data_IF_708757985253
#
_entry.id   IF_708757985253
#
_cell.length_a   1.000
_cell.length_b   1.000
_cell.length_c   1.000
_cell.angle_alpha   90.00
_cell.angle_beta   90.00
_cell.angle_gamma   90.00
#
_symmetry.space_group_name_H-M   'P 1'
#
loop_
_entity.id
_entity.type
_entity.pdbx_description
1 polymer ?
#
# COMPACT_ATOMS: atom_id res chain seq x y z
N UNK A 1 -58.84 -18.13 2.07
CA UNK A 1 -58.60 -19.04 2.09
C UNK A 1 -57.00 -19.34 2.58
N UNK A 2 -57.11 -19.71 4.35
CA UNK A 2 -55.55 -19.55 5.04
C UNK A 2 -55.24 -21.38 4.21
N UNK A 3 -54.39 -21.66 3.36
CA UNK A 3 -53.14 -22.41 3.15
C UNK A 3 -52.57 -23.11 4.62
N UNK A 4 -53.02 -23.74 5.48
CA UNK A 4 -52.04 -24.62 6.39
C UNK A 4 -51.14 -25.00 5.72
N UNK A 5 -49.84 -24.55 5.87
CA UNK A 5 -48.35 -24.89 5.44
C UNK A 5 -48.29 -26.44 6.02
N UNK A 6 -48.04 -27.56 5.36
CA UNK A 6 -47.95 -29.18 5.99
C UNK A 6 -46.56 -29.09 6.56
N UNK A 7 -46.21 -29.77 8.04
CA UNK A 7 -44.87 -30.21 8.84
C UNK A 7 -44.32 -30.45 7.70
N UNK A 8 -44.88 -31.21 6.83
CA UNK A 8 -43.72 -32.18 5.78
C UNK A 8 -43.04 -30.90 4.61
N UNK A 9 -43.99 -29.44 4.20
CA UNK A 9 -43.42 -28.79 3.33
C UNK A 9 -42.47 -27.74 4.69
N UNK A 10 -42.50 -27.57 5.79
CA UNK A 10 -41.55 -26.69 6.31
C UNK A 10 -40.25 -27.49 6.64
N UNK A 11 -40.90 -29.01 6.55
CA UNK A 11 -39.26 -29.66 7.00
C UNK A 11 -38.48 -29.64 5.70
N UNK A 12 -38.96 -29.88 4.60
CA UNK A 12 -38.48 -30.02 3.03
C UNK A 12 -37.58 -28.96 2.87
N UNK A 13 -38.36 -27.40 3.33
CA UNK A 13 -37.25 -26.10 3.13
C UNK A 13 -36.18 -26.23 3.92
N UNK A 14 -36.29 -27.05 5.84
CA UNK A 14 -35.13 -26.94 6.38
C UNK A 14 -34.19 -27.29 5.68
N UNK A 15 -34.21 -28.62 5.17
CA UNK A 15 -32.97 -29.45 4.31
C UNK A 15 -33.18 -28.88 3.17
N UNK A 16 -33.62 -28.17 2.72
CA UNK A 16 -33.17 -27.09 1.75
C UNK A 16 -32.18 -26.63 1.98
N UNK A 17 -32.42 -25.36 2.83
CA UNK A 17 -32.02 -24.55 3.06
C UNK A 17 -30.01 -25.33 3.91
N UNK A 18 -30.38 -26.41 4.51
CA UNK A 18 -29.38 -26.94 5.04
C UNK A 18 -28.16 -27.65 3.89
N UNK A 19 -28.32 -27.76 3.09
CA UNK A 19 -28.21 -28.19 1.95
C UNK A 19 -27.64 -27.10 1.00
N UNK A 20 -28.15 -26.17 0.91
CA UNK A 20 -27.48 -25.06 0.66
C UNK A 20 -26.57 -24.36 1.31
N UNK A 21 -26.45 -24.16 2.70
CA UNK A 21 -25.51 -23.89 3.79
C UNK A 21 -24.45 -25.13 3.86
N UNK A 22 -24.90 -26.49 3.24
CA UNK A 22 -23.45 -27.39 3.10
C UNK A 22 -22.93 -27.46 1.95
N UNK A 23 -23.34 -27.42 0.79
CA UNK A 23 -23.33 -26.54 -0.56
C UNK A 23 -21.71 -25.19 -0.03
N UNK A 24 -22.36 -24.46 0.60
CA UNK A 24 -21.86 -23.43 0.77
C UNK A 24 -20.17 -23.74 1.65
N UNK A 25 -20.54 -24.30 2.38
CA UNK A 25 -19.46 -24.72 3.38
C UNK A 25 -18.29 -25.84 2.63
N UNK A 26 -18.62 -26.73 1.99
CA UNK A 26 -17.82 -27.66 1.31
C UNK A 26 -17.22 -26.98 0.16
N UNK A 27 -18.20 -26.15 -0.59
CA UNK A 27 -17.30 -25.55 -1.71
C UNK A 27 -16.57 -23.91 -1.50
N UNK A 28 -16.68 -23.34 -0.01
CA UNK A 28 -15.86 -22.42 0.30
C UNK A 28 -14.32 -22.41 0.16
N UNK A 29 -13.72 -21.90 -1.09
CA UNK A 29 -12.58 -21.70 -1.10
C UNK A 29 -11.72 -21.58 -0.35
N UNK A 30 -11.32 -22.67 0.13
CA UNK A 30 -9.63 -22.47 1.43
C UNK A 30 -8.87 -21.95 0.62
N UNK A 31 -8.12 -20.50 0.79
CA UNK A 31 -7.41 -19.91 0.45
C UNK A 31 -6.15 -20.49 0.59
N UNK A 32 -5.59 -20.97 -0.72
CA UNK A 32 -4.23 -21.57 -0.99
C UNK A 32 -3.28 -20.58 -0.69
N UNK A 33 -2.81 -21.13 0.56
CA UNK A 33 -1.02 -20.21 0.56
C UNK A 33 -0.07 -20.35 -0.38
N UNK A 34 -0.58 -19.58 -1.59
CA UNK A 34 0.11 -19.32 -2.92
C UNK A 34 1.64 -19.25 -2.62
N UNK A 35 2.83 -19.90 -2.87
CA UNK A 35 4.13 -19.36 -2.83
C UNK A 35 3.99 -18.50 -4.44
N UNK A 36 5.21 -17.72 -4.46
CA UNK A 36 5.80 -16.88 -5.11
C UNK A 36 5.46 -17.57 -6.56
N UNK A 37 5.37 -16.94 -8.08
CA UNK A 37 5.74 -17.64 -9.14
C UNK A 37 7.35 -17.90 -9.49
N UNK A 38 7.37 -19.01 -9.85
CA UNK A 38 8.92 -19.27 -10.52
C UNK A 38 9.53 -18.13 -10.67
N UNK A 39 10.67 -17.74 -10.58
CA UNK A 39 11.62 -16.55 -10.78
C UNK A 39 11.12 -14.97 -10.17
N UNK A 40 10.85 -14.97 -8.92
CA UNK A 40 10.36 -14.03 -8.27
C UNK A 40 10.89 -14.80 -6.54
N UNK A 41 11.95 -13.95 -5.96
CA UNK A 41 11.95 -14.32 -4.24
C UNK A 41 11.24 -12.99 -3.56
N UNK A 42 10.64 -13.42 -2.62
CA UNK A 42 10.34 -12.33 -1.72
C UNK A 42 11.18 -11.59 -0.88
N UNK A 43 10.84 -10.21 -1.11
CA UNK A 43 11.84 -9.24 -0.34
C UNK A 43 11.32 -8.51 0.88
N UNK A 44 12.19 -8.41 1.84
CA UNK A 44 11.48 -7.45 3.10
C UNK A 44 12.54 -6.45 2.93
N UNK A 45 12.41 -5.10 3.10
CA UNK A 45 13.39 -4.79 3.30
C UNK A 45 12.63 -2.87 3.75
N UNK A 46 12.67 -2.41 4.32
CA UNK A 46 11.56 -1.10 5.40
C UNK A 46 12.61 -0.36 4.87
N UNK A 47 13.76 0.05 5.03
CA UNK A 47 14.39 1.06 4.61
C UNK A 47 14.41 1.33 2.86
N UNK A 48 14.51 0.37 2.16
CA UNK A 48 14.33 0.62 0.73
C UNK A 48 12.82 1.17 0.27
N UNK A 49 11.76 0.21 1.09
CA UNK A 49 10.58 1.19 1.07
C UNK A 49 10.02 2.31 1.37
N UNK A 50 10.56 2.11 2.51
CA UNK A 50 10.62 3.98 2.98
C UNK A 50 10.97 5.26 1.81
N UNK A 51 12.27 4.60 1.53
CA UNK A 51 12.87 5.57 0.25
C UNK A 51 12.21 6.06 -0.64
N UNK A 52 11.47 4.86 -0.92
CA UNK A 52 10.76 4.75 -2.35
C UNK A 52 9.31 4.71 -1.68
N UNK A 53 8.89 5.16 -0.76
CA UNK A 53 7.44 5.53 -0.44
C UNK A 53 6.46 6.85 -1.11
N UNK A 54 5.40 6.13 -1.80
CA UNK A 54 4.89 7.47 -2.83
C UNK A 54 4.30 7.99 -1.27
N UNK A 55 3.94 9.27 -2.21
CA UNK A 55 2.69 10.34 -1.14
C UNK A 55 1.80 10.02 -1.46
N UNK A 56 0.54 10.11 -1.03
CA UNK A 56 -0.91 9.97 -1.15
C UNK A 56 -1.82 11.33 -1.14
N UNK A 57 -1.97 11.84 -1.96
CA UNK A 57 -3.09 12.92 -1.54
C UNK A 57 -4.54 12.61 -1.63
N UNK A 58 -4.80 12.39 -0.67
CA UNK A 58 -6.13 11.94 -0.56
C UNK A 58 -7.32 13.23 -0.05
N UNK A 59 -8.11 13.62 -0.49
CA UNK A 59 -8.81 14.44 -0.11
C UNK A 59 -9.91 13.89 0.50
N UNK A 60 -10.61 14.35 2.14
CA UNK A 60 -10.78 13.93 3.08
C UNK A 60 -12.23 13.74 3.14
N UNK A 61 -12.93 13.93 1.40
CA UNK A 61 -14.21 13.48 1.45
C UNK A 61 -14.51 11.87 0.88
N UNK A 62 -13.28 11.50 0.81
CA UNK A 62 -12.55 9.73 0.54
C UNK A 62 -12.15 9.17 1.78
N UNK A 63 -12.45 10.17 2.74
CA UNK A 63 -11.78 9.47 4.29
C UNK A 63 -9.95 9.20 4.40
N UNK A 64 -9.64 8.60 5.92
CA UNK A 64 -8.40 8.67 5.86
C UNK A 64 -7.65 7.55 5.66
N UNK A 65 -6.27 7.80 5.24
CA UNK A 65 -5.25 6.55 4.47
C UNK A 65 -5.08 6.13 6.56
N UNK A 66 -5.64 4.87 6.82
CA UNK A 66 -4.96 4.38 7.71
C UNK A 66 -3.73 3.89 8.29
N UNK A 67 -3.01 3.27 7.70
CA UNK A 67 -2.06 2.87 6.90
C UNK A 67 -1.58 2.87 5.80
N UNK A 68 -0.10 2.36 5.47
CA UNK A 68 0.36 2.30 4.21
C UNK A 68 1.01 0.66 4.00
N UNK A 69 0.90 -0.62 3.90
CA UNK A 69 1.82 -1.72 3.95
C UNK A 69 2.47 -1.94 2.47
N UNK A 70 3.27 -2.63 2.80
CA UNK A 70 4.38 -2.95 1.53
C UNK A 70 4.16 -4.74 1.87
N UNK A 71 4.83 -4.77 -0.22
CA UNK A 71 5.43 -6.12 -0.29
C UNK A 71 6.30 -5.66 -1.57
N UNK A 72 7.19 -6.67 -1.36
CA UNK A 72 8.39 -6.61 -2.01
C UNK A 72 9.08 -8.07 -2.74
N UNK A 73 9.40 -8.49 -4.44
CA UNK A 73 9.72 -9.15 -4.42
C UNK A 73 10.94 -8.68 -5.76
N UNK A 74 12.36 -9.48 -5.79
CA UNK A 74 13.06 -9.41 -6.67
C UNK A 74 13.17 -10.60 -7.91
N UNK A 75 13.19 -10.30 -8.96
CA UNK A 75 12.73 -11.36 -9.97
C UNK A 75 13.86 -11.69 -10.72
N UNK A 76 14.21 -12.78 -11.40
CA UNK A 76 15.03 -13.12 -11.81
C UNK A 76 16.20 -12.42 -12.59
N UNK A 77 15.69 -11.56 -13.12
CA UNK A 77 16.78 -10.00 -13.78
C UNK A 77 17.07 -9.04 -13.04
N UNK A 78 16.97 -9.04 -11.60
CA UNK A 78 17.45 -7.85 -9.99
C UNK A 78 16.79 -7.11 -10.16
N UNK A 79 15.47 -6.97 -10.90
CA UNK A 79 14.50 -5.92 -10.84
C UNK A 79 13.70 -6.16 -9.27
N UNK A 80 13.97 -4.78 -8.24
CA UNK A 80 12.95 -5.03 -7.06
C UNK A 80 11.39 -4.57 -7.29
N UNK A 81 10.36 -5.54 -7.78
CA UNK A 81 9.18 -5.08 -7.50
C UNK A 81 8.94 -4.34 -6.08
N UNK A 82 8.36 -3.39 -5.51
CA UNK A 82 7.76 -2.87 -4.39
C UNK A 82 6.04 -2.68 -4.53
N UNK A 83 4.93 -3.02 -3.82
CA UNK A 83 3.73 -2.67 -4.50
C UNK A 83 3.37 -2.03 -2.97
N UNK A 84 2.86 -0.98 -2.95
CA UNK A 84 2.46 -0.12 -1.61
C UNK A 84 0.68 -0.60 -1.83
N UNK A 85 0.24 -0.54 -0.55
CA UNK A 85 -1.25 -1.01 0.24
C UNK A 85 -1.58 0.16 0.66
N UNK A 86 -2.34 1.42 0.21
CA UNK A 86 -2.58 1.80 1.83
C UNK A 86 -4.03 1.43 1.70
N UNK A 87 -4.38 2.08 3.04
CA UNK A 87 -5.35 0.66 3.52
C UNK A 87 -6.42 1.79 3.91
N UNK A 88 -7.98 2.03 4.08
CA UNK A 88 -9.12 2.69 4.77
C UNK A 88 -10.18 1.99 5.48
N UNK A 89 -10.57 2.64 5.92
CA UNK A 89 -11.71 1.44 7.08
C UNK A 89 -12.99 1.36 6.05
N UNK A 90 -13.45 1.42 5.00
CA UNK A 90 -13.86 1.11 4.35
C UNK A 90 -14.18 2.40 2.85
N UNK A 91 -14.98 2.14 2.06
CA UNK A 91 -15.93 2.86 0.97
C UNK A 91 -16.57 3.27 1.48
N UNK A 92 -16.89 4.51 0.86
CA UNK A 92 -17.84 5.65 1.36
C UNK A 92 -18.25 6.24 0.05
N UNK A 93 -19.44 6.25 -0.42
CA UNK A 93 -20.17 7.17 -1.65
C UNK A 93 -20.96 7.86 -1.11
N UNK A 94 -20.24 9.39 -0.19
CA UNK A 94 -21.00 10.57 0.26
C UNK A 94 -22.25 11.20 -1.06
N UNK A 95 -21.80 11.62 -2.02
CA UNK A 95 -23.20 11.84 -2.81
C UNK A 95 -24.08 11.85 -2.94
N UNK A 96 -25.11 12.58 -3.15
CA UNK A 96 -26.28 12.55 -3.77
C UNK A 96 -26.86 12.02 -4.69
N UNK A 97 -27.76 11.03 -4.78
CA UNK A 97 -28.68 10.56 -5.80
C UNK A 97 -28.95 9.12 -5.67
N UNK A 98 -29.95 8.44 -6.06
CA UNK A 98 -30.10 7.15 -5.93
C UNK A 98 -29.03 5.99 -6.28
N UNK A 99 -28.20 6.14 -6.89
CA UNK A 99 -26.96 5.35 -6.96
C UNK A 99 -26.52 5.57 -5.68
N UNK A 100 -26.08 6.41 -4.94
CA UNK A 100 -24.77 6.77 -3.77
C UNK A 100 -26.04 6.07 -2.76
N UNK A 101 -27.26 5.95 -2.82
CA UNK A 101 -27.97 5.84 -1.58
C UNK A 101 -28.17 4.28 -1.41
N UNK A 102 -28.17 4.00 -2.94
CA UNK A 102 -27.98 2.55 -3.33
C UNK A 102 -27.02 1.69 -2.45
N UNK A 103 -25.84 2.14 -3.13
CA UNK A 103 -24.35 1.95 -3.08
C UNK A 103 -24.34 1.88 -0.61
N UNK A 104 -24.84 3.25 -0.27
CA UNK A 104 -24.62 3.03 0.85
C UNK A 104 -25.24 1.52 1.35
N UNK A 105 -26.71 1.70 0.90
CA UNK A 105 -27.80 0.73 1.68
C UNK A 105 -27.49 -0.79 1.69
N UNK A 106 -26.96 -0.99 0.33
CA UNK A 106 -26.41 -2.25 -0.21
C UNK A 106 -25.03 -2.80 0.36
N UNK A 107 -24.59 -1.65 -0.43
CA UNK A 107 -22.73 -2.46 -0.22
C UNK A 107 -21.92 -1.82 1.08
N UNK A 108 -22.17 -0.50 1.55
CA UNK A 108 -21.17 -0.15 2.29
C UNK A 108 -21.66 0.09 3.80
N UNK A 109 -23.36 -0.17 4.16
CA UNK A 109 -24.13 0.20 5.03
C UNK A 109 -24.22 -1.29 5.81
N UNK A 110 -25.99 -1.02 5.92
CA UNK A 110 -26.62 -2.33 6.41
C UNK A 110 -26.54 -3.46 6.45
N UNK A 111 -26.69 -3.91 5.35
CA UNK A 111 -25.61 -5.74 4.82
C UNK A 111 -24.06 -6.35 4.96
N UNK A 112 -23.85 -5.01 5.11
CA UNK A 112 -21.98 -5.40 5.30
C UNK A 112 -21.40 -5.80 4.16
N UNK A 113 -21.90 -5.99 3.13
CA UNK A 113 -21.42 -7.28 1.67
C UNK A 113 -19.88 -6.58 1.74
N UNK A 114 -19.50 -5.49 1.66
CA UNK A 114 -17.95 -5.44 1.59
C UNK A 114 -17.13 -6.05 2.57
N UNK A 115 -17.35 -6.12 3.48
CA UNK A 115 -16.79 -6.58 5.08
C UNK A 115 -16.62 -8.23 4.73
N UNK A 116 -17.80 -9.02 4.53
CA UNK A 116 -17.92 -10.01 4.36
C UNK A 116 -17.42 -10.31 2.33
N UNK A 117 -17.12 -9.25 1.68
CA UNK A 117 -16.76 -10.07 0.13
C UNK A 117 -14.91 -9.61 0.57
N UNK A 118 -14.65 -8.56 1.23
CA UNK A 118 -13.25 -8.16 0.90
C UNK A 118 -12.27 -7.81 2.47
N UNK A 119 -13.06 -8.10 3.56
CA UNK A 119 -12.66 -8.11 5.09
C UNK A 119 -12.99 -6.61 5.93
N UNK A 120 -11.99 -6.51 6.80
CA UNK A 120 -12.39 -5.33 7.70
C UNK A 120 -12.58 -4.04 7.01
N UNK A 121 -11.50 -3.64 5.59
CA UNK A 121 -11.41 -2.20 5.55
C UNK A 121 -10.93 -2.65 4.08
N UNK A 122 -10.95 -1.21 3.25
CA UNK A 122 -10.30 -1.29 1.81
C UNK A 122 -9.49 -0.89 1.59
N UNK A 123 -8.66 -1.78 0.55
CA UNK A 123 -7.12 -1.79 0.38
C UNK A 123 -6.87 -1.89 -1.27
N UNK A 124 -6.38 -1.05 -1.65
CA UNK A 124 -5.94 -0.63 -3.18
C UNK A 124 -4.50 -1.17 -3.18
N UNK A 125 -4.15 -0.76 -4.38
CA UNK A 125 -2.47 -1.05 -4.91
C UNK A 125 -2.20 -0.60 -5.91
N UNK A 126 -0.30 -0.01 -5.48
CA UNK A 126 0.19 0.38 -6.62
C UNK A 126 1.41 -0.29 -6.65
N UNK A 127 2.20 -0.55 -7.32
CA UNK A 127 3.70 -1.01 -7.65
C UNK A 127 4.63 -0.44 -8.68
N UNK A 128 5.57 -0.41 -7.89
CA UNK A 128 6.85 0.22 -8.73
C UNK A 128 7.98 -0.92 -9.21
N UNK A 129 8.17 -1.09 -10.61
CA UNK A 129 9.29 -1.56 -10.83
C UNK A 129 10.81 -0.79 -10.64
N UNK A 130 11.86 -1.43 -9.97
CA UNK A 130 13.39 -0.45 -9.49
C UNK A 130 14.29 -0.64 -9.77
N UNK A 131 15.45 -0.06 -10.95
CA UNK A 131 16.55 -0.95 -11.49
C UNK A 131 17.59 -0.26 -10.03
N UNK A 132 18.03 -1.63 -9.80
CA UNK A 132 19.28 -2.04 -8.15
C UNK A 132 20.46 -1.17 -8.80
N UNK A 133 20.58 -1.10 -10.12
CA UNK A 133 21.86 -0.53 -10.46
C UNK A 133 22.16 1.22 -10.83
N UNK A 134 20.57 1.48 -10.73
CA UNK A 134 20.22 3.17 -10.83
C UNK A 134 19.67 3.38 -9.47
N UNK A 135 19.30 2.51 -8.89
CA UNK A 135 17.85 2.73 -7.68
C UNK A 135 17.17 3.98 -8.73
N UNK A 136 16.69 3.48 -9.28
CA UNK A 136 15.90 4.43 -10.16
C UNK A 136 14.37 3.72 -10.43
N UNK A 137 13.12 4.09 -10.24
CA UNK A 137 11.84 3.62 -10.79
C UNK A 137 12.07 3.46 -12.02
N UNK A 138 11.64 2.31 -12.80
CA UNK A 138 11.40 2.04 -14.38
C UNK A 138 10.76 1.75 -14.90
N UNK A 139 9.41 1.00 -13.82
CA UNK A 139 7.85 0.89 -13.91
C UNK A 139 7.12 1.33 -12.86
N UNK A 140 5.65 2.02 -13.39
CA UNK A 140 4.56 2.56 -12.15
C UNK A 140 3.87 1.28 -12.84
N UNK A 141 2.81 0.13 -12.11
CA UNK A 141 1.85 0.24 -12.32
C UNK A 141 0.50 0.68 -11.40
N UNK A 142 -0.72 1.05 -11.44
CA UNK A 142 -1.80 1.02 -10.82
C UNK A 142 -3.16 1.40 -11.25
N UNK A 143 -4.30 1.39 -10.57
CA UNK A 143 -5.86 1.63 -10.83
C UNK A 143 -6.22 2.66 -10.92
N UNK A 144 -6.75 3.32 -12.50
CA UNK A 144 -7.71 4.71 -12.31
C UNK A 144 -8.80 4.39 -12.75
N UNK A 145 -9.92 5.65 -12.68
CA UNK A 145 -11.07 5.71 -12.41
C UNK A 145 -10.88 6.15 -14.27
N UNK A 146 -11.77 5.11 -15.57
CA UNK A 146 -11.84 5.31 -16.46
C UNK A 146 -13.05 7.01 -17.02
N UNK A 147 -14.16 6.66 -16.32
CA UNK A 147 -15.33 7.73 -16.50
C UNK A 147 -15.71 8.13 -14.99
N UNK A 148 -15.06 8.38 -14.39
CA UNK A 148 -15.56 8.42 -12.53
C UNK A 148 -17.10 9.77 -12.63
N UNK A 149 -17.91 9.04 -12.37
CA UNK A 149 -19.06 9.67 -11.67
C UNK A 149 -19.61 9.46 -10.51
N UNK A 150 -19.50 10.69 -9.83
CA UNK A 150 -19.68 10.23 -7.82
C UNK A 150 -21.10 9.71 -7.92
N UNK A 151 -21.97 10.23 -8.78
CA UNK A 151 -22.81 10.08 -8.84
C UNK A 151 -23.49 8.54 -9.42
N UNK A 152 -22.89 7.48 -10.22
CA UNK A 152 -22.52 6.33 -10.20
C UNK A 152 -22.67 5.22 -8.95
N UNK A 153 -23.52 4.22 -9.39
CA UNK A 153 -23.69 3.17 -8.30
C UNK A 153 -22.34 2.52 -7.91
N UNK A 154 -21.31 2.19 -8.86
CA UNK A 154 -19.99 2.05 -8.94
C UNK A 154 -19.02 2.61 -10.10
N UNK A 155 -17.82 2.53 -9.74
CA UNK A 155 -16.54 2.83 -10.32
C UNK A 155 -16.29 1.76 -11.00
N UNK A 156 -15.55 2.26 -12.53
CA UNK A 156 -15.14 1.45 -13.16
C UNK A 156 -13.69 1.58 -13.36
N UNK A 157 -13.28 0.51 -13.15
CA UNK A 157 -11.24 -0.03 -12.57
C UNK A 157 -10.60 0.22 -14.48
N UNK A 158 -9.40 1.40 -14.77
CA UNK A 158 -8.65 1.10 -15.57
C UNK A 158 -7.58 0.99 -15.15
N UNK A 159 -6.72 -0.19 -15.24
CA UNK A 159 -5.17 -0.42 -15.43
C UNK A 159 -4.37 0.59 -16.13
N UNK A 160 -3.48 1.06 -15.52
CA UNK A 160 -2.26 1.98 -15.95
C UNK A 160 -1.11 1.37 -15.33
N UNK A 161 -0.25 1.29 -16.18
CA UNK A 161 1.37 0.60 -16.34
C UNK A 161 1.92 1.99 -17.52
N UNK A 162 3.05 2.58 -17.02
CA UNK A 162 3.96 3.58 -17.12
C UNK A 162 5.52 3.10 -17.01
N UNK A 163 5.82 2.86 -18.40
CA UNK A 163 7.43 2.74 -18.29
C UNK A 163 8.19 3.86 -18.39
N UNK A 164 9.64 4.31 -17.75
CA UNK A 164 10.43 5.45 -18.05
C UNK A 164 11.04 5.69 -16.87
N UNK A 165 11.49 7.32 -16.36
CA UNK A 165 12.68 7.92 -15.33
C UNK A 165 11.17 8.37 -14.71
N UNK A 166 11.52 8.17 -13.35
CA UNK A 166 10.68 8.98 -12.81
C UNK A 166 11.30 9.78 -11.32
N UNK A 167 10.77 10.92 -10.83
CA UNK A 167 11.17 11.91 -9.86
C UNK A 167 10.77 11.69 -8.61
N UNK A 168 11.53 10.68 -7.54
CA UNK A 168 11.04 11.07 -6.24
C UNK A 168 10.69 12.38 -5.74
N UNK A 169 9.55 12.69 -4.41
CA UNK A 169 8.58 11.44 -4.44
C UNK A 169 7.93 11.66 -5.81
N UNK A 170 7.22 10.33 -5.72
CA UNK A 170 6.20 9.97 -6.68
C UNK A 170 5.15 10.24 -5.61
N UNK A 171 3.97 11.17 -6.46
CA UNK A 171 2.70 11.36 -5.77
C UNK A 171 1.51 10.78 -6.70
N UNK A 172 0.25 10.50 -5.75
CA UNK A 172 -0.61 9.66 -6.04
C UNK A 172 -2.24 10.78 -5.65
N UNK A 173 -2.91 11.43 -6.87
CA UNK A 173 -4.03 11.91 -5.98
C UNK A 173 -5.24 10.70 -6.16
N UNK A 174 -5.99 10.29 -4.80
CA UNK A 174 -6.97 9.73 -4.90
C UNK A 174 -8.20 10.56 -5.28
N UNK A 175 -8.71 10.05 -6.36
CA UNK A 175 -9.80 10.74 -6.93
C UNK A 175 -11.32 9.99 -7.40
N UNK A 176 -11.71 8.67 -6.37
CA UNK A 176 -12.75 8.36 -6.22
C UNK A 176 -12.87 7.81 -4.76
N UNK A 177 -14.51 7.86 -4.53
CA UNK A 177 -14.98 6.92 -3.20
C UNK A 177 -14.61 5.83 -3.13
N UNK A 178 -14.42 4.97 -4.04
CA UNK A 178 -13.44 3.55 -4.52
C UNK A 178 -11.84 3.99 -4.23
N UNK A 179 -11.32 4.71 -3.91
CA UNK A 179 -9.83 4.82 -3.51
C UNK A 179 -8.65 4.52 -4.82
N UNK A 180 -9.49 4.82 -6.02
CA UNK A 180 -8.43 5.12 -7.27
C UNK A 180 -7.91 6.25 -7.06
N UNK A 181 -7.02 5.78 -7.92
CA UNK A 181 -5.57 6.58 -8.03
C UNK A 181 -5.15 7.87 -9.58
N UNK A 182 -4.70 9.04 -9.32
CA UNK A 182 -4.14 9.67 -10.72
C UNK A 182 -2.69 9.63 -10.27
N UNK A 183 -2.01 10.18 -10.92
CA UNK A 183 -0.72 9.81 -10.53
C UNK A 183 -0.50 11.64 -11.28
N UNK A 184 0.13 12.39 -10.10
CA UNK A 184 0.60 13.71 -10.52
C UNK A 184 1.23 13.38 -10.99
N UNK A 185 1.75 14.02 -12.56
CA UNK A 185 2.87 14.18 -13.36
C UNK A 185 4.14 14.83 -13.02
N UNK A 186 5.41 14.26 -12.45
CA UNK A 186 6.55 14.90 -12.51
C UNK A 186 7.22 14.43 -13.76
N UNK A 187 6.79 14.78 -15.03
CA UNK A 187 8.00 14.24 -16.03
C UNK A 187 9.18 15.24 -16.07
N UNK A 188 10.35 14.21 -15.72
CA UNK A 188 11.66 14.94 -15.60
C UNK A 188 11.61 15.85 -16.59
N UNK A 189 12.23 16.78 -16.99
CA UNK A 189 11.99 17.73 -17.75
C UNK A 189 13.95 17.13 -18.16
N UNK A 190 14.03 17.36 -19.44
CA UNK A 190 15.61 16.45 -19.93
C UNK A 190 16.73 17.18 -19.76
N UNK A 191 16.62 18.18 -18.77
CA UNK A 191 17.63 19.31 -18.37
C UNK A 191 18.23 19.49 -17.13
N UNK A 192 17.86 18.49 -16.10
CA UNK A 192 18.88 18.42 -14.54
C UNK A 192 20.07 17.36 -15.33
N UNK A 193 20.84 18.14 -16.14
CA UNK A 193 22.42 17.71 -16.15
C UNK A 193 22.89 17.85 -14.75
N UNK A 194 22.53 16.59 -14.04
CA UNK A 194 22.89 16.63 -13.00
C UNK A 194 24.86 16.41 -13.27
N UNK A 195 25.74 17.63 -11.99
CA UNK A 195 27.12 17.85 -12.44
C UNK A 195 27.64 16.90 -11.64
N UNK A 196 28.09 15.80 -11.74
CA UNK A 196 28.78 14.80 -10.76
C UNK A 196 29.68 15.93 -9.92
N UNK A 197 29.85 14.92 -8.57
CA UNK A 197 31.08 15.72 -7.46
C UNK A 197 31.95 15.14 -8.16
N UNK A 198 33.02 16.18 -8.82
CA UNK A 198 34.26 16.28 -9.15
C UNK A 198 34.88 14.58 -8.24
N UNK A 199 35.36 13.65 -9.14
CA UNK A 199 36.38 12.95 -8.60
C UNK A 199 37.95 13.29 -7.91
N UNK A 200 38.30 13.82 -7.33
CA UNK A 200 39.68 13.92 -6.31
C UNK A 200 40.72 12.88 -6.42
N UNK A 201 41.44 12.82 -7.60
CA UNK A 201 42.45 12.06 -7.86
C UNK A 201 43.40 12.72 -8.01
N UNK A 202 44.65 12.17 -6.41
CA UNK A 202 45.84 13.02 -6.40
C UNK A 202 46.21 12.84 -5.56
N UNK A 203 46.59 11.02 -4.83
CA UNK A 203 48.05 10.30 -5.63
C UNK A 203 48.83 10.38 -4.38
N UNK A 204 49.75 9.05 -4.62
CA UNK A 204 50.88 9.24 -3.66
C UNK A 204 50.82 9.14 -2.57
N UNK A 205 51.01 7.81 -1.90
CA UNK A 205 51.93 7.00 -0.77
C UNK A 205 53.62 6.89 -0.95
N UNK A 206 54.43 6.97 -0.32
CA UNK A 206 55.07 5.31 0.53
C UNK A 206 55.43 5.98 2.09
N UNK A 207 55.97 4.95 2.16
CA UNK A 207 55.47 4.10 4.12
C UNK A 207 56.88 4.94 4.63
N UNK A 208 56.55 4.43 6.10
CA UNK A 208 57.62 3.99 7.08
C UNK A 208 57.21 3.68 8.18
N UNK A 209 56.99 2.24 9.31
CA UNK A 209 57.99 1.93 10.50
C UNK A 209 57.63 2.56 11.08
N UNK A 210 56.62 2.14 12.72
CA UNK A 210 57.69 2.60 14.06
C UNK A 210 56.69 3.13 15.28
N UNK A 211 56.00 2.10 15.78
CA UNK A 211 55.58 2.71 17.65
C UNK A 211 57.07 2.39 18.03
N UNK A 212 57.48 3.01 19.44
CA UNK A 212 56.47 3.03 20.74
C UNK A 212 55.96 4.23 21.07
N UNK A 213 55.48 3.90 22.44
CA UNK A 213 55.63 4.27 23.65
C UNK A 213 55.63 5.66 24.18
N UNK A 214 54.52 6.53 25.00
CA UNK A 214 54.50 6.63 26.27
C UNK A 214 53.46 7.36 26.80
N UNK A 215 53.15 6.76 27.94
CA UNK A 215 52.39 7.46 28.77
C UNK A 215 52.69 8.73 29.72
N UNK A 216 51.67 9.62 30.39
CA UNK A 216 51.90 10.12 31.56
C UNK A 216 50.17 11.06 31.76
N UNK A 217 50.13 10.74 32.74
CA UNK A 217 48.78 11.48 33.20
C UNK A 217 48.54 12.85 33.68
N UNK A 218 47.20 13.19 34.53
CA UNK A 218 46.49 14.12 35.43
C UNK A 218 46.56 15.88 35.11
N UNK A 219 45.53 15.82 35.92
CA UNK A 219 44.76 17.20 36.06
C UNK A 219 43.64 18.27 34.99
N UNK A 220 42.80 18.38 35.56
CA UNK A 220 41.35 18.82 36.36
C UNK A 220 41.46 20.15 36.58
N UNK A 221 40.39 20.34 36.31
CA UNK A 221 39.75 21.85 36.82
C UNK A 221 39.91 23.37 36.03
N UNK A 222 39.04 24.44 36.29
CA UNK A 222 37.80 24.00 36.40
C UNK A 222 36.99 25.22 35.50
N UNK A 223 35.37 25.08 35.10
CA UNK A 223 34.19 26.27 35.21
C UNK A 223 34.80 27.40 34.47
N UNK A 224 33.95 27.86 33.89
CA UNK A 224 33.01 29.39 33.52
C UNK A 224 31.96 29.22 32.88
N UNK A 225 30.87 29.50 33.66
CA UNK A 225 29.16 29.48 33.09
C UNK A 225 29.08 30.58 32.34
N UNK A 226 28.86 30.47 30.83
CA UNK A 226 28.14 32.12 30.39
C UNK A 226 26.40 31.58 29.93
N UNK A 227 25.41 31.74 30.25
CA UNK A 227 24.41 31.43 30.43
C UNK A 227 24.04 32.89 29.01
N UNK A 228 23.48 32.76 28.37
CA UNK A 228 22.83 33.47 27.01
C UNK A 228 21.63 32.52 26.72
N UNK A 229 20.27 33.39 27.22
CA UNK A 229 19.23 32.93 27.26
C UNK A 229 18.50 33.78 25.87
N UNK A 230 18.56 33.09 24.90
CA UNK A 230 17.55 32.92 23.71
C UNK A 230 16.61 32.39 23.22
N UNK A 231 15.62 31.95 23.69
CA UNK A 231 14.88 30.84 23.22
C UNK A 231 14.48 30.84 21.78
N UNK A 232 14.70 30.17 21.30
CA UNK A 232 14.46 29.80 19.86
C UNK A 232 12.68 29.80 19.51
N UNK A 233 12.27 30.62 18.80
CA UNK A 233 10.92 31.17 18.49
C UNK A 233 10.47 30.00 17.75
N UNK A 234 9.65 29.22 18.25
CA UNK A 234 9.10 28.00 17.76
C UNK A 234 8.53 28.27 16.65
N UNK A 235 8.88 27.48 15.16
CA UNK A 235 8.09 27.30 14.36
C UNK A 235 6.85 27.32 14.39
N UNK A 236 5.80 28.56 14.67
CA UNK A 236 4.28 28.07 14.10
C UNK A 236 4.33 27.01 12.73
N UNK A 237 4.04 26.15 12.82
CA UNK A 237 3.64 24.77 12.34
C UNK A 237 2.38 24.97 12.28
N UNK A 238 1.87 26.28 10.78
CA UNK A 238 0.50 25.93 10.04
C UNK A 238 0.35 24.89 9.47
N UNK A 239 0.23 24.09 9.87
CA UNK A 239 0.13 22.29 8.68
C UNK A 239 -1.51 21.92 9.08
N UNK A 240 -2.46 22.22 8.40
CA UNK A 240 -3.59 21.35 8.20
C UNK A 240 -3.12 19.93 7.41
N UNK A 241 -1.65 19.44 7.44
CA UNK A 241 -1.18 18.24 6.87
C UNK A 241 -1.55 17.20 7.34
N UNK A 242 -2.54 16.48 7.24
CA UNK A 242 -3.12 15.24 7.71
C UNK A 242 -1.67 13.93 8.35
N UNK A 243 -1.81 13.93 9.39
CA UNK A 243 -0.63 12.89 9.78
C UNK A 243 -0.40 11.41 8.51
N UNK A 244 0.87 11.96 8.59
CA UNK A 244 1.34 10.40 7.29
C UNK A 244 1.32 9.05 7.68
N UNK A 245 0.68 8.48 7.16
CA UNK A 245 0.12 7.12 7.48
C UNK A 245 0.80 5.95 7.16
N UNK A 246 1.12 5.55 8.29
CA UNK A 246 2.30 4.50 8.90
C UNK A 246 2.78 3.88 7.94
N UNK A 247 3.79 3.16 7.42
CA UNK A 247 4.34 2.41 6.42
C UNK A 247 4.62 1.35 7.47
N UNK A 248 4.47 -0.12 6.91
CA UNK A 248 4.74 -1.02 7.70
C UNK A 248 4.88 -2.20 6.70
N UNK A 249 6.02 -3.22 6.72
CA UNK A 249 5.48 -4.53 5.93
C UNK A 249 3.82 -5.47 5.70
N UNK A 250 3.57 -5.83 4.90
CA UNK A 250 2.54 -6.73 4.87
C UNK A 250 2.00 -8.36 5.49
N UNK A 251 2.34 -7.95 6.47
CA UNK A 251 2.43 -9.23 7.27
C UNK A 251 1.11 -10.72 6.18
N UNK A 252 1.82 -11.36 6.96
CA UNK A 252 0.93 -12.78 6.49
C UNK A 252 -0.33 -12.27 7.21
N UNK A 253 -0.29 -12.23 8.74
CA UNK A 253 -1.65 -11.62 9.26
C UNK A 253 -2.44 -11.06 8.82
N UNK A 254 -1.91 -9.59 8.47
CA UNK A 254 -2.84 -8.64 7.80
C UNK A 254 -3.20 -8.87 6.55
N UNK A 255 -2.25 -10.38 5.88
CA UNK A 255 -2.72 -10.65 4.34
C UNK A 255 -3.74 -11.28 4.03
N UNK A 256 -4.08 -12.43 5.42
CA UNK A 256 -5.29 -13.06 5.32
C UNK A 256 -6.58 -12.14 5.92
N UNK A 257 -6.17 -11.07 6.77
CA UNK A 257 -7.02 -10.01 7.50
C UNK A 257 -8.05 -9.18 6.81
N UNK A 258 -6.97 -9.11 5.50
CA UNK A 258 -7.69 -8.22 4.77
C UNK A 258 -8.03 -8.72 3.18
N UNK A 259 -7.95 -10.62 3.18
CA UNK A 259 -8.71 -11.22 2.08
C UNK A 259 -7.57 -11.10 0.89
N UNK A 260 -6.23 -10.70 0.89
CA UNK A 260 -5.83 -10.99 -0.27
C UNK A 260 -6.07 -11.90 -0.88
N UNK A 261 -6.53 -12.57 -2.15
CA UNK A 261 -6.16 -13.81 -2.71
C UNK A 261 -6.51 -13.71 -4.32
N UNK A 262 -5.81 -14.50 -4.64
CA UNK A 262 -6.22 -14.85 -6.92
C UNK A 262 -6.63 -16.51 -6.68
N UNK A 263 -7.93 -16.85 -5.91
CA UNK A 263 -8.34 -18.35 -6.07
C UNK A 263 -9.66 -17.15 -7.24
N UNK A 264 -10.07 -18.43 -7.88
CA UNK A 264 -11.56 -18.07 -9.19
C UNK A 264 -12.29 -17.38 -8.13
N UNK A 265 -12.66 -16.20 -8.57
CA UNK A 265 -13.89 -15.36 -7.69
C UNK A 265 -14.77 -15.77 -7.88
N UNK A 266 -16.04 -16.04 -6.54
CA UNK A 266 -16.84 -16.53 -6.55
C UNK A 266 -18.16 -15.32 -6.15
N UNK A 267 -19.35 -16.08 -6.46
CA UNK A 267 -20.65 -14.70 -6.80
C UNK A 267 -20.33 -13.87 -5.25
N UNK A 268 -19.90 -14.67 -4.05
CA UNK A 268 -19.57 -13.81 -2.72
C UNK A 268 -18.10 -13.35 -2.26
N UNK A 269 -17.36 -13.07 -3.35
CA UNK A 269 -15.76 -12.97 -2.88
C UNK A 269 -14.73 -12.80 -4.07
N UNK A 270 -14.43 -11.80 -4.37
CA UNK A 270 -13.80 -10.87 -4.94
C UNK A 270 -12.27 -11.19 -4.98
N UNK A 271 -11.31 -10.79 -5.92
CA UNK A 271 -10.01 -11.07 -5.69
C UNK A 271 -9.55 -9.54 -5.18
N UNK A 272 -8.35 -9.28 -4.64
CA UNK A 272 -8.26 -7.61 -4.38
C UNK A 272 -7.27 -7.41 -4.91
N UNK A 273 -6.69 -6.07 -5.29
CA UNK A 273 -5.84 -5.92 -5.89
C UNK A 273 -4.30 -6.26 -5.20
N UNK A 274 -3.43 -7.30 -6.13
CA UNK A 274 -2.17 -7.41 -5.46
C UNK A 274 -2.00 -8.28 -7.11
N UNK A 275 -0.39 -8.27 -6.89
CA UNK A 275 0.57 -8.94 -7.99
C UNK A 275 0.59 -10.11 -7.49
N UNK A 276 1.08 -11.11 -9.42
CA UNK A 276 1.45 -12.42 -8.37
C UNK A 276 2.69 -12.64 -7.86
N UNK A 277 3.65 -11.53 -7.81
CA UNK A 277 5.06 -11.88 -7.31
C UNK A 277 4.81 -11.35 -5.41
N UNK A 278 3.86 -10.51 -5.35
CA UNK A 278 3.57 -10.48 -3.86
C UNK A 278 3.38 -12.02 -3.06
N UNK A 279 2.79 -13.19 -3.72
CA UNK A 279 2.64 -14.36 -2.93
C UNK A 279 4.12 -14.76 -2.66
N UNK A 280 4.14 -15.54 -1.23
CA UNK A 280 4.55 -15.69 -0.51
C UNK A 280 5.20 -14.91 1.00
N UNK A 281 6.14 -15.12 1.71
CA UNK A 281 6.48 -14.83 2.49
C UNK A 281 8.12 -14.39 2.56
N UNK A 282 8.47 -12.73 2.92
CA UNK A 282 9.97 -12.89 2.86
C UNK A 282 10.50 -12.97 4.28
N UNK A 283 11.52 -13.73 5.03
CA UNK A 283 12.12 -14.20 5.75
C UNK A 283 12.19 -13.31 6.31
#
# INVERSE_FOLDING_TARGET
MNRKISYTTIFAIIIAVLLVLLCFVFYYPTGKKESPPMGYAPLRDDGLAAHFQPVFDCPSEFGLILAVYYRAAIDDSGIIHIAYHPAWERERNNAKGIGPFLSRILYTGGLSLQSLMFGPGDIEAIAFAIDPVGWKIVEIYYETAADYDPSAFSVKHEAVSLTGSFVLPIRFKVISWNHLFELEERVASQDESFVAPAALIGSIMPPSTEAPDKVIDSAIAPAEAIASTAAPATPTVSSNSMPEAPLSYFSPELWDKYGIWKNPETILRKNRAHFIWERGVAP
#
